data_IF_153475777052
#
_entry.id   IF_153475777052
#
_cell.length_a   1.000
_cell.length_b   1.000
_cell.length_c   1.000
_cell.angle_alpha   90.00
_cell.angle_beta   90.00
_cell.angle_gamma   90.00
#
_symmetry.space_group_name_H-M   'P 1'
#
loop_
_entity.id
_entity.type
_entity.pdbx_description
1 polymer ?
#
# COMPACT_ATOMS: atom_id res chain seq x y z
N UNK A 1 -7.79 -17.40 -4.41
CA UNK A 1 -7.05 -16.43 -4.90
C UNK A 1 -6.13 -16.35 -5.99
N UNK A 2 -5.96 -15.70 -7.05
CA UNK A 2 -4.68 -15.97 -7.86
C UNK A 2 -3.78 -14.93 -7.50
N UNK A 3 -2.51 -16.00 -8.03
CA UNK A 3 -0.93 -15.31 -7.32
C UNK A 3 -0.83 -13.71 -8.20
N UNK A 4 -1.91 -13.87 -9.29
CA UNK A 4 -1.16 -12.97 -10.52
C UNK A 4 -1.75 -11.69 -10.09
N UNK A 5 -2.91 -11.97 -9.22
CA UNK A 5 -3.54 -10.54 -9.08
C UNK A 5 -2.71 -9.90 -7.35
N UNK A 6 -2.27 -10.90 -6.79
CA UNK A 6 -1.27 -10.31 -5.32
C UNK A 6 0.22 -9.91 -6.28
N UNK A 7 0.56 -10.22 -7.46
CA UNK A 7 1.78 -9.24 -7.95
C UNK A 7 1.57 -8.50 -8.99
N UNK A 8 0.50 -8.32 -9.14
CA UNK A 8 0.08 -6.95 -9.79
C UNK A 8 -0.37 -5.66 -8.78
N UNK A 9 -0.63 -6.01 -7.31
CA UNK A 9 -1.23 -5.26 -6.10
C UNK A 9 0.51 -5.02 -5.44
N UNK A 10 1.04 -5.74 -5.43
CA UNK A 10 2.73 -5.78 -4.32
C UNK A 10 3.12 -4.75 -5.67
N UNK A 11 3.22 -5.45 -7.17
CA UNK A 11 4.56 -4.30 -8.21
C UNK A 11 3.48 -2.77 -8.34
N UNK A 12 2.05 -2.71 -8.11
CA UNK A 12 1.75 -1.45 -7.95
C UNK A 12 2.21 -0.90 -6.14
N UNK A 13 2.34 -1.37 -5.44
CA UNK A 13 2.83 -0.76 -4.20
C UNK A 13 4.38 -0.46 -4.58
N UNK A 14 4.77 -1.19 -4.45
CA UNK A 14 6.48 -0.81 -5.33
C UNK A 14 6.57 0.42 -6.16
N UNK A 15 5.70 0.33 -7.37
CA UNK A 15 5.50 1.85 -7.74
C UNK A 15 5.25 2.91 -6.70
N UNK A 16 4.32 2.72 -5.97
CA UNK A 16 3.84 4.28 -5.35
C UNK A 16 5.32 4.33 -4.36
N UNK A 17 5.53 3.37 -3.88
CA UNK A 17 6.77 3.38 -2.89
C UNK A 17 7.66 3.96 -3.58
N UNK A 18 8.63 4.21 -4.86
CA UNK A 18 9.28 4.73 -5.28
C UNK A 18 8.58 6.10 -6.41
N UNK A 19 7.66 6.63 -6.27
CA UNK A 19 6.82 8.02 -6.29
C UNK A 19 6.52 8.87 -5.30
N UNK A 20 6.74 8.38 -4.21
CA UNK A 20 6.26 8.89 -2.93
C UNK A 20 7.95 9.80 -2.90
N UNK A 21 8.98 8.69 -2.89
CA UNK A 21 10.47 8.77 -2.89
C UNK A 21 11.08 10.26 -3.66
N UNK A 22 10.21 10.18 -5.13
CA UNK A 22 10.76 10.94 -5.82
C UNK A 22 9.58 12.12 -5.37
N UNK A 23 8.31 12.30 -5.38
CA UNK A 23 7.87 13.30 -4.30
C UNK A 23 8.50 14.13 -3.32
N UNK A 24 9.09 13.48 -2.02
CA UNK A 24 9.63 13.79 -0.94
C UNK A 24 10.91 13.65 -0.98
N UNK A 25 11.70 13.79 -2.50
CA UNK A 25 13.33 13.90 -2.23
C UNK A 25 14.03 14.89 -1.88
N UNK A 26 13.47 15.99 -1.25
CA UNK A 26 14.27 16.81 -0.40
C UNK A 26 13.74 16.64 0.89
N UNK A 27 12.90 15.59 1.34
CA UNK A 27 13.27 15.43 2.77
C UNK A 27 13.93 13.84 3.06
N UNK A 28 14.85 13.67 1.77
CA UNK A 28 14.90 12.09 1.74
C UNK A 28 14.18 11.17 1.67
N UNK A 29 12.57 11.37 1.31
CA UNK A 29 11.59 10.42 1.41
C UNK A 29 10.71 10.56 2.94
N UNK A 30 11.21 11.41 4.04
CA UNK A 30 10.65 10.85 5.46
C UNK A 30 9.59 11.73 4.98
N UNK A 31 8.20 11.30 5.22
CA UNK A 31 6.83 11.70 5.66
C UNK A 31 6.43 11.00 6.48
N UNK A 32 5.97 11.51 7.46
CA UNK A 32 5.11 11.00 8.44
C UNK A 32 3.42 10.72 8.51
N UNK A 33 3.19 11.51 7.28
CA UNK A 33 1.98 11.28 6.86
C UNK A 33 2.09 10.31 5.94
N UNK A 34 2.99 9.65 5.41
CA UNK A 34 3.06 8.88 4.19
C UNK A 34 1.47 8.16 3.94
N UNK A 35 1.14 7.51 4.40
CA UNK A 35 -0.18 7.04 4.33
C UNK A 35 -1.77 7.56 3.69
N UNK A 36 -1.65 8.91 3.71
CA UNK A 36 -2.38 9.95 3.40
C UNK A 36 -2.10 9.89 1.73
N UNK A 37 -0.52 10.34 1.33
CA UNK A 37 0.05 10.28 -0.22
C UNK A 37 -0.27 8.96 -0.70
N UNK A 38 -0.05 7.72 -0.33
CA UNK A 38 -0.42 6.34 -0.85
C UNK A 38 -1.64 6.52 -1.25
N UNK A 39 -2.83 6.43 -0.01
CA UNK A 39 -3.90 6.27 -0.64
C UNK A 39 -4.77 7.37 -1.74
N UNK A 40 -3.94 8.68 -1.94
CA UNK A 40 -4.15 9.73 -2.96
C UNK A 40 -3.79 8.67 -4.12
N UNK A 41 -2.80 8.26 -4.11
CA UNK A 41 -2.05 7.54 -5.10
C UNK A 41 -2.70 6.08 -5.72
N UNK A 42 -2.73 5.16 -5.14
CA UNK A 42 -3.24 3.74 -5.04
C UNK A 42 -4.80 4.09 -5.08
N UNK A 43 -5.77 4.98 -5.10
CA UNK A 43 -7.23 4.55 -4.98
C UNK A 43 -7.89 4.02 -5.72
N UNK A 44 -7.69 4.70 -7.04
CA UNK A 44 -8.34 4.22 -8.55
C UNK A 44 -7.45 3.27 -9.18
N UNK A 45 -6.61 2.97 -9.29
CA UNK A 45 -5.57 1.71 -9.74
C UNK A 45 -5.89 0.58 -8.75
N UNK A 46 -5.93 0.76 -8.09
CA UNK A 46 -5.93 -0.12 -6.43
C UNK A 46 -7.55 -0.64 -6.58
N UNK A 47 -8.21 0.10 -7.19
CA UNK A 47 -9.62 -0.15 -6.82
C UNK A 47 -10.11 -1.21 -8.39
N UNK A 48 -9.57 -0.61 -9.41
CA UNK A 48 -9.75 -0.95 -10.47
C UNK A 48 -9.58 -3.07 -10.64
N UNK A 49 -7.79 -2.92 -9.77
CA UNK A 49 -7.34 -4.11 -9.31
C UNK A 49 -8.37 -5.07 -8.42
N UNK A 50 -8.78 -4.51 -8.15
CA UNK A 50 -9.78 -5.55 -6.89
C UNK A 50 -11.37 -5.21 -7.16
N UNK A 51 -11.32 -4.72 -7.72
CA UNK A 51 -12.73 -4.51 -8.56
C UNK A 51 -13.91 -4.19 -6.93
N UNK A 52 -13.32 -2.77 -6.15
CA UNK A 52 -13.52 -2.67 -5.19
C UNK A 52 -13.65 -1.06 -5.07
N UNK A 53 -14.17 -0.23 -4.24
CA UNK A 53 -14.27 0.98 -4.12
C UNK A 53 -14.66 1.69 -2.63
N UNK A 54 -13.29 2.26 -2.24
CA UNK A 54 -12.67 3.17 -1.04
C UNK A 54 -12.47 4.39 -1.12
N UNK A 55 -12.91 4.56 0.08
CA UNK A 55 -12.50 6.42 0.22
C UNK A 55 -11.18 6.45 0.96
N UNK A 56 -10.77 7.32 0.62
CA UNK A 56 -8.87 7.99 0.77
C UNK A 56 -8.94 8.00 2.11
N UNK A 57 -9.99 8.20 3.28
CA UNK A 57 -9.47 7.84 4.57
C UNK A 57 -9.63 6.64 4.61
N UNK A 58 -10.86 5.88 4.14
CA UNK A 58 -10.46 3.76 4.54
C UNK A 58 -9.14 3.20 3.79
N UNK A 59 -9.05 3.93 2.77
CA UNK A 59 -7.43 3.41 2.31
C UNK A 59 -6.09 3.86 2.99
N UNK A 60 -6.18 4.85 3.24
CA UNK A 60 -5.17 5.58 4.97
C UNK A 60 -5.13 4.37 6.30
N UNK A 61 -6.24 4.45 6.37
CA UNK A 61 -6.89 3.62 7.44
C UNK A 61 -5.59 2.44 7.90
N UNK A 62 -6.74 1.91 6.38
CA UNK A 62 -5.86 -0.02 6.17
C UNK A 62 -4.37 0.58 5.59
N UNK A 63 -3.74 1.28 5.25
CA UNK A 63 -2.39 1.51 4.96
C UNK A 63 -1.59 1.33 6.26
N UNK A 64 -2.01 2.02 7.14
CA UNK A 64 -1.62 2.68 8.67
C UNK A 64 -2.05 0.95 9.61
N UNK A 65 -2.60 0.17 9.01
CA UNK A 65 -2.99 -1.09 10.38
C UNK A 65 -2.05 -1.78 9.62
N UNK A 66 -1.76 -1.96 8.12
CA UNK A 66 -1.31 -2.93 7.72
C UNK A 66 -0.04 -2.40 7.60
N UNK A 67 0.85 -1.46 8.29
CA UNK A 67 2.23 -1.51 8.77
C UNK A 67 2.50 -1.75 9.64
N UNK A 68 1.63 -1.17 11.30
CA UNK A 68 1.47 -1.85 12.14
C UNK A 68 1.55 -3.12 12.70
N UNK A 69 0.63 -4.24 11.81
CA UNK A 69 0.72 -5.25 11.52
C UNK A 69 1.84 -6.14 11.20
N UNK A 70 2.66 -5.52 10.54
CA UNK A 70 3.62 -6.05 9.61
C UNK A 70 4.96 -5.99 10.61
N UNK A 71 4.86 -4.42 10.84
CA UNK A 71 6.26 -4.15 12.47
C UNK A 71 5.93 -4.87 13.20
N UNK A 72 4.87 -5.16 13.79
CA UNK A 72 4.56 -5.80 14.93
C UNK A 72 4.97 -7.46 14.69
N UNK A 73 4.51 -8.17 13.53
CA UNK A 73 4.71 -9.83 12.94
C UNK A 73 6.33 -9.92 12.65
N UNK A 74 7.26 -9.06 12.11
CA UNK A 74 7.82 -9.29 11.30
C UNK A 74 8.43 -7.69 10.77
N UNK A 75 8.88 -7.33 12.00
CA UNK A 75 9.96 -6.04 12.56
C UNK A 75 11.21 -6.45 11.07
N UNK A 76 11.43 -5.35 10.57
CA UNK A 76 12.44 -4.93 9.12
C UNK A 76 12.89 -6.01 8.10
N UNK A 77 11.11 -6.42 7.61
CA UNK A 77 10.70 -7.50 6.65
C UNK A 77 11.17 -6.41 5.10
N UNK A 78 11.71 -6.94 4.80
CA UNK A 78 11.96 -5.98 3.28
C UNK A 78 10.85 -5.89 2.26
N UNK A 79 9.93 -7.11 1.78
CA UNK A 79 8.85 -7.24 1.34
C UNK A 79 7.30 -7.12 2.25
N UNK A 80 7.46 -5.75 1.96
CA UNK A 80 6.35 -5.11 2.67
C UNK A 80 5.15 -5.02 1.59
N UNK A 81 5.65 -5.02 0.62
CA UNK A 81 4.69 -4.92 -0.65
C UNK A 81 3.73 -6.38 -1.07
N UNK A 82 4.68 -7.16 -0.79
CA UNK A 82 3.49 -8.57 -0.86
C UNK A 82 3.27 -8.62 0.42
N UNK A 83 3.06 -8.01 1.44
CA UNK A 83 2.81 -8.30 2.43
C UNK A 83 1.17 -7.22 2.62
N UNK A 84 1.24 -6.13 2.26
CA UNK A 84 0.36 -5.25 1.47
C UNK A 84 -0.40 -5.82 0.89
N UNK A 85 -0.13 -5.94 -0.05
CA UNK A 85 -1.37 -6.98 -0.96
C UNK A 85 -1.84 -7.81 -0.62
N UNK A 86 -1.34 -8.48 0.26
CA UNK A 86 -2.12 -10.24 0.80
C UNK A 86 -3.09 -9.45 1.47
N UNK A 87 -2.76 -8.23 2.32
CA UNK A 87 -4.07 -7.71 3.54
C UNK A 87 -4.75 -7.00 2.83
N UNK A 88 -5.14 -6.59 1.55
CA UNK A 88 -5.61 -5.87 1.31
C UNK A 88 -6.69 -6.68 0.45
N UNK A 89 -5.98 -7.55 -0.18
CA UNK A 89 -6.76 -8.66 -0.90
C UNK A 89 -7.80 -9.49 -0.06
N UNK A 90 -7.57 -9.54 1.30
CA UNK A 90 -7.95 -10.13 2.08
C UNK A 90 -9.60 -9.89 2.87
N UNK A 91 -9.38 -7.84 2.89
CA UNK A 91 -10.36 -7.59 3.50
C UNK A 91 -11.35 -7.37 2.44
N UNK A 92 -11.13 -7.18 0.76
CA UNK A 92 -12.02 -7.00 -0.37
C UNK A 92 -12.68 -7.88 -1.18
N UNK A 93 -12.39 -9.21 -0.89
CA UNK A 93 -12.77 -10.48 -1.12
C UNK A 93 -12.31 -11.82 -0.34
#
# INVERSE_FOLDING_TARGET
>A
MSDELRKQIADLLRETGHAHHEAFIETDGEDPDWPMWYAGYLKDKLGELLNASFTQAELTYLLVTADKEQNQRAPGHKDWPSYYAKFLIERYR
#
